data_IF_924835778540
#
_entry.id   IF_924835778540
#
_cell.length_a   1.000
_cell.length_b   1.000
_cell.length_c   1.000
_cell.angle_alpha   90.00
_cell.angle_beta   90.00
_cell.angle_gamma   90.00
#
_symmetry.space_group_name_H-M   'P 1'
#
loop_
_entity.id
_entity.type
_entity.pdbx_description
1 polymer ?
#
# COMPACT_ATOMS: atom_id res chain seq x y z
N UNK A 1 46.10 -0.82 21.79
CA UNK A 1 44.67 -1.41 22.57
C UNK A 1 43.85 -1.31 21.55
N UNK A 2 42.97 -1.98 21.37
CA UNK A 2 42.13 -2.17 20.13
C UNK A 2 40.76 -1.58 20.25
N UNK A 3 40.82 -0.72 18.87
CA UNK A 3 38.93 -0.24 18.32
C UNK A 3 38.26 -1.35 18.77
N UNK A 4 37.04 -0.82 18.78
CA UNK A 4 35.64 -1.61 18.80
C UNK A 4 35.61 -2.24 17.57
N UNK A 5 35.59 -1.39 16.46
CA UNK A 5 36.00 -1.92 15.21
C UNK A 5 36.80 -3.18 14.66
N UNK A 6 38.55 -2.90 15.34
CA UNK A 6 39.04 -3.44 15.11
C UNK A 6 38.88 -4.71 16.26
N UNK A 7 38.23 -5.10 17.20
CA UNK A 7 37.60 -6.06 18.05
C UNK A 7 36.80 -7.07 17.46
N UNK A 8 35.54 -6.08 17.25
CA UNK A 8 34.18 -6.40 15.75
C UNK A 8 35.46 -7.75 14.74
N UNK A 9 36.20 -6.85 13.86
CA UNK A 9 36.51 -7.36 12.27
C UNK A 9 37.49 -8.90 12.77
N UNK A 10 38.15 -8.58 14.11
CA UNK A 10 39.18 -9.86 14.61
C UNK A 10 38.44 -10.73 14.66
N UNK A 11 37.10 -10.75 14.91
CA UNK A 11 36.10 -11.59 15.37
C UNK A 11 34.85 -11.99 14.74
N UNK A 12 34.93 -11.39 13.71
CA UNK A 12 33.61 -10.98 12.18
C UNK A 12 32.82 -12.51 12.42
N UNK A 13 33.75 -13.69 12.12
CA UNK A 13 33.08 -14.92 12.01
C UNK A 13 32.43 -15.17 13.29
N UNK A 14 33.20 -15.36 14.45
CA UNK A 14 32.69 -15.81 15.28
C UNK A 14 31.39 -15.02 16.16
N UNK A 15 31.45 -13.65 15.65
CA UNK A 15 29.97 -12.33 15.58
C UNK A 15 28.96 -12.99 14.52
N UNK A 16 29.35 -13.58 13.32
CA UNK A 16 28.01 -13.91 12.83
C UNK A 16 27.58 -14.95 13.26
N UNK A 17 28.34 -16.21 13.49
CA UNK A 17 28.04 -17.62 13.68
C UNK A 17 27.06 -17.59 15.38
N UNK A 18 27.59 -16.65 16.20
CA UNK A 18 26.51 -16.55 17.18
C UNK A 18 25.39 -15.52 17.26
N UNK A 19 25.24 -14.82 15.83
CA UNK A 19 23.76 -13.88 15.45
C UNK A 19 23.13 -15.40 15.01
N UNK A 20 23.17 -15.78 13.99
CA UNK A 20 22.78 -16.72 13.38
C UNK A 20 22.18 -17.53 13.88
N UNK A 21 23.03 -18.25 15.14
CA UNK A 21 22.74 -19.40 15.90
C UNK A 21 20.87 -18.83 16.83
N UNK A 22 20.73 -17.31 17.17
CA UNK A 22 20.26 -16.81 17.72
C UNK A 22 18.98 -16.31 16.95
N UNK A 23 18.66 -17.06 15.61
CA UNK A 23 17.57 -16.61 14.87
C UNK A 23 16.51 -17.16 15.18
N UNK A 24 15.44 -16.52 15.23
CA UNK A 24 13.94 -17.03 15.69
C UNK A 24 13.75 -18.16 14.98
N UNK A 25 13.01 -18.97 15.84
CA UNK A 25 12.57 -20.08 15.28
C UNK A 25 11.57 -20.19 13.48
N UNK A 26 10.82 -18.92 13.59
CA UNK A 26 10.37 -18.79 12.28
C UNK A 26 11.04 -18.64 11.32
N UNK A 27 12.72 -17.54 11.53
CA UNK A 27 13.69 -17.69 10.44
C UNK A 27 14.18 -18.53 9.88
N UNK A 28 14.28 -20.10 10.86
CA UNK A 28 14.70 -21.23 10.13
C UNK A 28 13.91 -21.76 9.94
N UNK A 29 12.22 -21.78 10.17
CA UNK A 29 10.95 -22.22 9.33
C UNK A 29 11.33 -21.63 7.94
N UNK A 30 11.96 -20.09 7.42
CA UNK A 30 11.88 -19.52 6.49
C UNK A 30 12.69 -20.64 5.33
N UNK A 31 11.97 -19.89 3.59
CA UNK A 31 12.67 -20.73 2.89
C UNK A 31 14.27 -20.89 2.73
N UNK A 32 14.43 -22.04 1.99
CA UNK A 32 16.34 -21.48 1.93
C UNK A 32 17.00 -20.45 1.60
N UNK A 33 16.24 -20.01 0.88
CA UNK A 33 16.92 -19.01 -0.15
C UNK A 33 16.79 -17.54 0.64
N UNK A 34 15.70 -17.43 1.02
CA UNK A 34 15.59 -16.40 2.29
C UNK A 34 16.43 -16.40 3.12
N UNK A 35 16.92 -17.58 4.29
CA UNK A 35 17.75 -17.33 5.00
C UNK A 35 19.23 -17.08 4.56
N UNK A 36 19.32 -17.54 3.42
CA UNK A 36 21.28 -17.52 2.87
C UNK A 36 21.18 -15.88 2.52
N UNK A 37 20.17 -14.70 2.06
CA UNK A 37 19.72 -13.78 1.77
C UNK A 37 20.31 -12.94 3.35
N UNK A 38 19.26 -13.35 4.36
CA UNK A 38 19.53 -12.52 5.59
C UNK A 38 20.90 -12.86 6.30
N UNK A 39 21.39 -13.95 6.07
CA UNK A 39 22.73 -13.98 6.05
C UNK A 39 23.68 -12.86 5.82
N UNK A 40 23.91 -13.12 4.67
CA UNK A 40 24.40 -11.80 3.67
C UNK A 40 24.31 -10.15 4.63
N UNK A 41 23.04 -10.25 4.18
CA UNK A 41 22.46 -8.58 4.96
C UNK A 41 23.13 -8.27 6.24
N UNK A 42 23.15 -9.40 7.02
CA UNK A 42 24.12 -9.53 8.58
C UNK A 42 25.03 -9.59 8.43
N UNK A 43 25.93 -10.10 7.75
CA UNK A 43 27.58 -9.61 7.13
C UNK A 43 27.57 -8.32 6.79
N UNK A 44 26.95 -7.63 5.88
CA UNK A 44 27.14 -6.56 5.40
C UNK A 44 26.79 -5.61 6.68
N UNK A 45 25.99 -5.83 7.78
CA UNK A 45 25.43 -4.89 8.74
C UNK A 45 26.81 -4.61 9.40
N UNK A 46 27.79 -6.25 9.94
CA UNK A 46 28.87 -6.23 10.94
C UNK A 46 29.60 -5.39 9.91
N UNK A 47 30.17 -5.58 8.48
CA UNK A 47 31.25 -4.42 7.93
C UNK A 47 30.97 -3.33 8.28
N UNK A 48 29.07 -2.76 7.94
CA UNK A 48 29.44 -1.02 7.89
C UNK A 48 29.52 -1.13 9.81
N UNK A 49 29.26 -1.68 10.76
CA UNK A 49 29.65 -1.40 11.89
C UNK A 49 30.96 -1.15 12.56
N UNK A 50 31.63 -2.00 11.75
CA UNK A 50 33.31 -2.11 11.95
C UNK A 50 34.00 -1.11 11.32
N UNK A 51 33.17 -0.31 10.11
CA UNK A 51 33.72 0.94 9.68
C UNK A 51 33.59 1.71 10.03
N UNK A 52 31.76 2.27 10.99
CA UNK A 52 31.53 3.20 11.50
C UNK A 52 32.28 3.40 13.17
N UNK A 53 33.03 2.41 13.50
CA UNK A 53 33.03 2.11 14.79
C UNK A 53 34.80 2.41 14.71
N UNK A 54 35.50 2.56 13.22
CA UNK A 54 36.68 2.53 13.50
C UNK A 54 37.17 3.84 12.91
N UNK A 55 35.97 4.66 12.65
CA UNK A 55 35.96 5.84 11.92
C UNK A 55 35.94 6.89 13.48
N UNK A 56 36.16 6.31 14.14
CA UNK A 56 35.91 7.23 15.58
C UNK A 56 35.00 7.94 15.61
N UNK A 57 33.60 7.79 15.21
CA UNK A 57 32.84 8.78 15.53
C UNK A 57 31.77 8.38 16.44
N UNK A 58 30.89 9.14 17.11
CA UNK A 58 29.81 8.63 18.08
C UNK A 58 28.60 9.33 17.70
N UNK A 59 28.51 10.36 16.89
CA UNK A 59 27.35 10.93 16.10
C UNK A 59 26.07 9.81 15.71
N UNK A 60 25.58 9.27 16.38
CA UNK A 60 24.29 8.45 15.56
C UNK A 60 22.97 9.30 15.02
N UNK A 61 23.16 10.64 14.37
CA UNK A 61 22.78 11.50 13.89
C UNK A 61 23.25 11.38 12.27
N UNK A 62 24.65 11.03 11.95
CA UNK A 62 25.54 11.80 11.65
C UNK A 62 25.46 10.91 10.02
N UNK A 63 26.24 11.29 9.10
CA UNK A 63 26.59 11.17 7.90
C UNK A 63 27.12 9.29 7.66
N UNK A 64 28.04 9.38 8.48
CA UNK A 64 29.21 8.37 9.17
C UNK A 64 27.84 6.85 9.48
N UNK A 65 26.74 7.39 10.21
CA UNK A 65 26.28 6.28 10.71
C UNK A 65 25.02 6.04 9.87
N UNK A 66 24.86 6.73 9.04
CA UNK A 66 23.61 6.50 8.02
C UNK A 66 23.81 5.17 7.13
N UNK A 67 24.92 4.69 6.75
CA UNK A 67 24.95 3.10 6.21
C UNK A 67 24.76 2.04 7.08
N UNK A 68 25.21 1.92 7.99
CA UNK A 68 24.53 1.18 9.28
C UNK A 68 23.00 0.92 9.25
N UNK A 69 22.03 2.73 9.48
CA UNK A 69 20.63 2.73 9.34
C UNK A 69 20.08 2.12 8.33
N UNK A 70 20.69 2.30 7.35
CA UNK A 70 19.86 1.90 5.82
C UNK A 70 20.32 0.30 5.87
N UNK A 71 20.96 -0.19 6.10
CA UNK A 71 21.30 -1.54 6.00
C UNK A 71 20.57 -2.79 7.43
N UNK A 72 20.26 -1.49 8.18
CA UNK A 72 19.38 -2.35 9.66
C UNK A 72 17.90 -2.10 9.20
N UNK A 73 17.61 -0.88 8.40
CA UNK A 73 16.23 -0.85 7.73
C UNK A 73 16.25 -1.88 6.54
N UNK A 74 17.00 -2.39 5.37
CA UNK A 74 16.51 -3.62 4.93
C UNK A 74 16.75 -4.79 5.39
N UNK A 75 17.39 -4.87 6.44
CA UNK A 75 17.20 -6.46 7.28
C UNK A 75 15.65 -6.37 7.52
N UNK A 76 15.26 -5.50 8.01
CA UNK A 76 13.81 -5.10 8.54
C UNK A 76 12.80 -5.42 7.61
N UNK A 77 12.72 -4.64 6.34
CA UNK A 77 12.11 -5.08 5.43
C UNK A 77 12.15 -6.37 4.81
N UNK A 78 13.06 -6.73 4.86
CA UNK A 78 13.22 -8.51 4.09
C UNK A 78 12.56 -9.16 5.04
N UNK A 79 12.62 -8.86 6.76
CA UNK A 79 11.93 -10.08 7.45
C UNK A 79 10.07 -9.65 7.93
N UNK A 80 10.04 -8.30 7.95
CA UNK A 80 8.68 -7.96 7.54
C UNK A 80 7.90 -8.81 6.05
N UNK A 81 8.64 -8.92 4.97
CA UNK A 81 8.08 -9.07 3.62
C UNK A 81 8.09 -11.36 3.79
N UNK A 82 9.26 -11.40 4.48
CA UNK A 82 9.14 -12.78 4.99
C UNK A 82 8.35 -13.72 5.91
N UNK A 83 7.52 -12.75 6.75
CA UNK A 83 7.06 -12.77 7.65
C UNK A 83 7.19 -13.32 9.17
N UNK A 84 8.76 -12.99 9.63
CA UNK A 84 8.87 -12.79 10.75
C UNK A 84 8.18 -11.67 11.39
N UNK A 85 8.11 -11.50 12.90
CA UNK A 85 7.19 -10.21 13.79
C UNK A 85 8.16 -8.88 13.73
N UNK A 86 7.83 -8.12 14.06
CA UNK A 86 8.83 -6.94 14.82
C UNK A 86 9.24 -7.01 15.96
N UNK A 87 8.93 -8.21 16.65
CA UNK A 87 9.57 -8.79 17.80
C UNK A 87 10.45 -9.38 17.69
N UNK A 88 10.29 -10.56 16.98
CA UNK A 88 11.52 -11.32 16.37
C UNK A 88 12.76 -10.82 15.88
N UNK A 89 12.56 -9.99 14.82
CA UNK A 89 13.13 -8.32 14.23
C UNK A 89 14.18 -8.02 14.96
N UNK A 90 13.66 -7.26 16.46
CA UNK A 90 14.11 -6.59 17.30
C UNK A 90 15.17 -7.64 18.34
N UNK A 91 14.18 -8.73 18.72
CA UNK A 91 15.17 -9.39 19.49
C UNK A 91 16.29 -10.08 18.87
N UNK A 92 16.57 -9.91 17.34
CA UNK A 92 17.74 -10.50 16.88
C UNK A 92 18.90 -9.54 17.05
N UNK A 93 18.04 -8.07 16.49
CA UNK A 93 19.29 -6.65 16.44
C UNK A 93 19.50 -6.92 17.97
N UNK A 94 18.83 -7.25 19.16
CA UNK A 94 19.30 -6.33 20.47
C UNK A 94 20.17 -7.99 20.98
N UNK A 95 20.20 -8.69 20.27
CA UNK A 95 21.15 -10.18 20.58
C UNK A 95 22.61 -9.70 20.36
N UNK A 96 22.71 -8.89 19.46
CA UNK A 96 24.27 -8.35 19.30
C UNK A 96 24.47 -7.57 20.44
N UNK A 97 23.94 -6.93 21.51
CA UNK A 97 24.28 -6.76 22.90
C UNK A 97 25.41 -8.03 23.44
N UNK A 98 24.69 -8.95 23.52
CA UNK A 98 25.15 -9.81 24.38
C UNK A 98 26.09 -10.47 23.66
N UNK A 99 26.36 -10.36 22.78
CA UNK A 99 27.14 -11.39 21.63
C UNK A 99 28.71 -10.66 21.90
N UNK A 100 28.25 -8.87 21.66
CA UNK A 100 29.91 -7.97 21.74
C UNK A 100 29.78 -7.72 23.12
N UNK A 101 29.52 -8.16 24.41
CA UNK A 101 29.75 -8.02 25.57
C UNK A 101 30.43 -8.94 26.02
N UNK A 102 30.20 -10.63 25.26
CA UNK A 102 30.77 -11.47 25.50
C UNK A 102 32.09 -11.40 25.06
N UNK A 103 32.26 -10.81 23.91
CA UNK A 103 33.55 -10.23 23.30
C UNK A 103 34.31 -9.72 23.76
N UNK A 104 34.00 -8.23 24.48
CA UNK A 104 34.90 -7.04 25.03
C UNK A 104 35.10 -7.52 26.64
N UNK A 105 34.08 -8.77 27.31
CA UNK A 105 34.51 -9.51 28.18
C UNK A 105 36.15 -10.14 28.54
N UNK A 106 36.17 -10.91 27.04
CA UNK A 106 37.87 -11.21 26.70
C UNK A 106 39.05 -10.85 26.35
N UNK A 107 38.90 -9.20 26.14
CA UNK A 107 39.64 -8.41 26.00
C UNK A 107 40.35 -8.02 26.80
N UNK A 108 42.03 -7.78 27.11
CA UNK A 108 42.75 -7.44 28.24
C UNK A 108 43.54 -6.12 28.06
N UNK A 109 42.50 -5.16 28.52
CA UNK A 109 43.00 -3.40 28.99
C UNK A 109 41.97 -2.85 27.99
N UNK A 110 42.37 -1.17 28.09
CA UNK A 110 41.16 -0.44 27.47
C UNK A 110 39.83 0.05 28.18
N UNK A 111 39.43 1.21 27.84
CA UNK A 111 38.19 1.04 28.43
C UNK A 111 36.95 0.41 28.24
N UNK A 112 36.69 -0.99 28.63
CA UNK A 112 35.71 -1.46 28.61
C UNK A 112 34.16 -0.98 28.40
N UNK A 113 34.34 0.28 29.89
CA UNK A 113 32.85 0.43 29.85
C UNK A 113 32.55 1.49 28.75
N UNK A 114 33.23 1.94 28.81
CA UNK A 114 33.03 3.24 27.79
C UNK A 114 32.49 2.40 25.91
N UNK A 115 33.67 1.75 25.73
CA UNK A 115 33.04 0.38 24.56
C UNK A 115 32.15 -0.11 24.90
N UNK A 116 31.35 -0.76 25.87
CA UNK A 116 30.00 -1.06 25.78
C UNK A 116 28.66 0.07 25.51
N UNK A 117 28.85 0.96 26.61
CA UNK A 117 28.27 1.91 26.50
C UNK A 117 28.00 2.32 24.62
N UNK A 118 29.32 2.82 23.91
CA UNK A 118 29.27 2.95 22.45
C UNK A 118 28.02 1.93 21.68
N UNK A 119 28.85 1.04 21.97
CA UNK A 119 28.33 -0.47 21.39
C UNK A 119 26.37 -0.57 22.00
N UNK A 120 26.46 -0.59 22.94
CA UNK A 120 24.84 -0.37 23.63
C UNK A 120 23.83 0.43 22.92
N UNK A 121 24.55 1.97 22.62
CA UNK A 121 23.70 3.02 22.10
C UNK A 121 23.42 2.89 20.49
N UNK A 122 24.59 1.90 19.81
CA UNK A 122 24.40 1.78 19.11
C UNK A 122 23.52 0.61 18.90
N UNK A 123 23.38 -0.04 19.42
CA UNK A 123 21.97 -1.05 19.07
C UNK A 123 21.17 -0.54 19.61
N UNK A 124 20.74 -0.16 20.79
CA UNK A 124 19.38 0.93 20.72
C UNK A 124 18.79 1.81 19.91
N UNK A 125 19.82 2.26 18.89
CA UNK A 125 19.62 3.26 17.68
C UNK A 125 19.06 1.89 16.75
N UNK A 126 19.86 1.05 16.66
CA UNK A 126 19.30 0.23 15.44
C UNK A 126 18.09 -0.26 15.96
N UNK A 127 18.07 -1.12 17.08
CA UNK A 127 16.47 -1.66 17.23
C UNK A 127 15.25 -0.53 17.15
N UNK A 128 15.48 0.57 17.34
CA UNK A 128 14.09 1.95 16.83
C UNK A 128 14.11 1.82 15.02
N UNK A 129 15.43 1.74 14.89
CA UNK A 129 15.27 2.16 12.99
C UNK A 129 14.74 0.94 12.26
N UNK A 130 15.22 -0.62 12.90
CA UNK A 130 14.45 -1.51 12.53
C UNK A 130 13.24 -1.91 13.13
N UNK A 131 12.53 -1.12 14.22
CA UNK A 131 10.58 -1.27 14.32
C UNK A 131 9.93 -0.48 13.48
N UNK A 132 10.91 0.62 13.29
CA UNK A 132 10.20 1.99 12.14
C UNK A 132 10.33 1.40 10.82
N UNK A 133 11.00 1.27 10.68
CA UNK A 133 11.28 0.43 8.68
C UNK A 133 10.22 -0.83 8.98
N UNK A 134 10.03 -1.91 9.98
CA UNK A 134 9.40 -2.77 9.73
C UNK A 134 8.13 -2.10 9.55
N UNK A 135 7.37 -1.54 10.23
CA UNK A 135 6.15 -0.82 10.49
C UNK A 135 5.84 -0.43 8.78
N UNK A 136 6.13 0.89 8.56
CA UNK A 136 6.69 1.20 6.95
C UNK A 136 6.29 0.01 6.19
N UNK A 137 7.38 -0.81 6.44
CA UNK A 137 7.23 -1.54 5.14
C UNK A 137 6.04 -2.58 5.11
N UNK A 138 5.21 -2.82 6.60
CA UNK A 138 3.90 -3.76 6.61
C UNK A 138 2.76 -2.68 6.18
N UNK A 139 2.87 -1.73 6.80
CA UNK A 139 1.49 -0.56 6.08
C UNK A 139 1.82 -0.58 4.98
N UNK A 140 2.91 -0.45 4.07
CA UNK A 140 3.06 -0.70 2.56
C UNK A 140 2.76 -2.10 2.01
N UNK A 141 2.95 -2.99 2.74
CA UNK A 141 2.35 -4.47 1.98
C UNK A 141 1.02 -4.13 2.07
N UNK A 142 0.25 -3.46 3.39
CA UNK A 142 -1.23 -4.12 3.33
C UNK A 142 -1.88 -2.90 2.62
N UNK A 143 -0.80 -1.95 2.14
CA UNK A 143 -2.06 -0.78 1.37
C UNK A 143 -1.91 -1.54 -0.29
N UNK A 144 -0.88 -2.34 -0.35
CA UNK A 144 -0.96 -3.14 -2.07
C UNK A 144 -1.65 -3.98 -1.78
N UNK A 145 -1.91 -4.49 -0.47
CA UNK A 145 -3.03 -5.71 -0.87
C UNK A 145 -4.13 -5.23 -0.62
N UNK A 146 -4.38 -4.04 -0.32
CA UNK A 146 -5.86 -3.25 0.04
C UNK A 146 -6.63 -3.10 -1.42
N UNK A 147 -5.58 -2.59 -1.91
CA UNK A 147 -5.81 -2.12 -3.52
C UNK A 147 -6.21 -3.34 -4.69
N UNK A 148 -5.80 -4.71 -4.00
CA UNK A 148 -6.15 -5.88 -5.21
C UNK A 148 -7.33 -6.48 -4.78
N UNK A 149 -8.04 -5.54 -3.77
CA UNK A 149 -9.41 -6.34 -3.44
C UNK A 149 -10.60 -5.08 -4.00
N UNK A 150 -10.14 -4.05 -4.53
CA UNK A 150 -10.95 -3.02 -4.74
C UNK A 150 -11.03 -2.71 -6.03
N UNK A 151 -10.07 -3.66 -7.21
CA UNK A 151 -9.56 -3.79 -8.76
C UNK A 151 -9.97 -4.53 -9.21
N UNK A 152 -11.03 -6.03 -8.73
CA UNK A 152 -10.27 -7.51 -9.90
C UNK A 152 -11.68 -7.93 -9.65
N UNK A 153 -13.13 -7.07 -9.16
CA UNK A 153 -14.89 -7.29 -9.52
C UNK A 153 -15.42 -6.42 -10.37
N UNK A 154 -15.56 -6.95 -11.54
CA UNK A 154 -16.64 -6.40 -12.63
C UNK A 154 -17.53 -5.49 -12.27
N UNK A 155 -16.89 -3.75 -12.37
CA UNK A 155 -17.98 -2.93 -12.06
C UNK A 155 -18.87 -2.99 -12.36
N UNK A 156 -19.25 -3.27 -13.97
CA UNK A 156 -20.34 -3.08 -14.21
C UNK A 156 -21.00 -4.55 -14.90
N UNK A 157 -21.81 -4.40 -14.18
CA UNK A 157 -23.24 -6.15 -14.32
C UNK A 157 -23.97 -5.64 -15.15
N UNK A 158 -24.02 -6.57 -16.37
CA UNK A 158 -25.29 -6.45 -17.49
C UNK A 158 -26.56 -6.90 -16.72
N UNK A 159 -27.43 -6.19 -16.44
CA UNK A 159 -28.70 -6.79 -15.52
C UNK A 159 -29.97 -7.13 -16.65
N UNK A 160 -29.69 -6.88 -17.73
CA UNK A 160 -30.63 -7.24 -18.88
C UNK A 160 -30.05 -6.80 -19.99
N UNK A 161 -30.38 -7.37 -21.32
CA UNK A 161 -30.08 -7.31 -22.82
C UNK A 161 -30.03 -5.63 -23.18
N UNK A 162 -28.86 -5.14 -23.36
CA UNK A 162 -28.16 -3.90 -23.31
C UNK A 162 -28.91 -2.55 -22.13
N UNK A 163 -28.54 -3.77 -21.15
CA UNK A 163 -28.32 -2.64 -19.86
C UNK A 163 -27.42 -2.97 -18.94
N UNK A 164 -26.60 -2.03 -18.48
CA UNK A 164 -25.50 -2.33 -17.51
C UNK A 164 -25.83 -1.87 -15.97
N UNK A 165 -25.44 -2.05 -14.77
CA UNK A 165 -25.44 -1.67 -13.28
C UNK A 165 -24.08 -1.20 -12.84
N UNK A 166 -23.52 -0.44 -12.46
CA UNK A 166 -22.56 -0.11 -11.99
C UNK A 166 -22.32 0.77 -10.73
N UNK A 167 -22.13 -0.15 -9.43
CA UNK A 167 -22.73 0.31 -8.25
C UNK A 167 -21.55 1.12 -7.78
N UNK A 168 -21.02 2.18 -6.97
CA UNK A 168 -19.93 3.40 -6.67
C UNK A 168 -20.31 2.94 -4.91
N UNK A 169 -19.10 2.31 -4.43
CA UNK A 169 -18.67 2.32 -2.59
C UNK A 169 -17.80 2.97 -2.62
N UNK A 170 -17.67 3.32 -1.34
CA UNK A 170 -16.64 4.48 -0.83
C UNK A 170 -16.48 5.38 -1.29
N UNK A 171 -15.45 6.33 -0.28
CA UNK A 171 -14.90 7.48 -1.25
C UNK A 171 -14.22 7.47 -2.63
N UNK A 172 -14.56 8.78 -3.38
CA UNK A 172 -14.19 8.65 -4.99
C UNK A 172 -13.45 9.76 -5.00
N UNK A 173 -12.06 9.63 -5.19
CA UNK A 173 -11.43 10.77 -5.46
C UNK A 173 -11.14 10.94 -6.90
N UNK A 174 -10.23 11.47 -7.34
CA UNK A 174 -9.84 11.85 -9.30
C UNK A 174 -9.25 10.88 -9.66
N UNK A 175 -8.45 10.13 -9.44
CA UNK A 175 -7.90 9.03 -9.81
C UNK A 175 -9.44 7.85 -10.08
N UNK A 176 -9.56 7.43 -8.57
CA UNK A 176 -11.00 6.61 -8.85
C UNK A 176 -11.84 6.47 -9.71
N UNK A 177 -12.34 8.20 -9.86
CA UNK A 177 -13.49 8.48 -10.87
C UNK A 177 -12.99 8.37 -12.18
N UNK A 178 -11.41 8.51 -12.33
CA UNK A 178 -11.56 8.06 -14.16
C UNK A 178 -11.58 7.22 -14.10
N UNK A 179 -10.95 6.06 -13.35
CA UNK A 179 -11.34 4.41 -13.64
C UNK A 179 -12.42 4.30 -13.89
N UNK A 180 -13.65 4.69 -13.17
CA UNK A 180 -15.02 4.17 -13.04
C UNK A 180 -15.50 4.97 -14.47
N UNK A 181 -14.84 5.95 -15.06
CA UNK A 181 -15.39 6.16 -16.33
C UNK A 181 -15.07 5.49 -17.42
N UNK A 182 -13.38 4.77 -17.37
CA UNK A 182 -12.96 4.02 -18.10
C UNK A 182 -13.27 2.68 -18.22
N UNK A 183 -13.69 1.85 -17.14
CA UNK A 183 -14.75 1.16 -17.05
C UNK A 183 -15.82 1.06 -17.65
N UNK A 184 -16.47 2.04 -17.25
CA UNK A 184 -18.48 2.46 -17.33
C UNK A 184 -18.26 2.11 -18.99
N UNK A 185 -17.46 3.14 -19.64
CA UNK A 185 -17.14 2.89 -21.58
C UNK A 185 -16.61 1.54 -22.16
N UNK A 186 -16.03 1.01 -21.50
CA UNK A 186 -15.51 -0.47 -22.50
C UNK A 186 -16.45 -1.30 -21.87
N UNK A 187 -17.04 -1.42 -20.71
CA UNK A 187 -18.92 -1.91 -20.55
C UNK A 187 -19.52 -1.75 -21.27
N UNK A 188 -19.71 -0.40 -21.67
CA UNK A 188 -21.04 -0.21 -22.52
C UNK A 188 -20.95 -0.28 -23.80
N UNK A 189 -19.53 -0.66 -24.59
CA UNK A 189 -19.29 -1.34 -25.91
C UNK A 189 -19.02 -2.66 -25.78
N UNK A 190 -18.37 -2.89 -24.65
CA UNK A 190 -18.50 -4.71 -24.94
C UNK A 190 -19.84 -5.87 -24.71
N UNK A 191 -20.46 -4.70 -23.83
CA UNK A 191 -22.17 -5.46 -23.55
C UNK A 191 -22.96 -4.63 -24.17
N UNK A 192 -22.61 -4.25 -25.52
CA UNK A 192 -23.50 -3.30 -26.25
C UNK A 192 -24.93 -2.22 -25.98
N UNK A 193 -24.51 -2.11 -24.62
CA UNK A 193 -25.64 -1.42 -23.37
C UNK A 193 -25.84 -0.26 -24.18
N UNK A 194 -27.04 0.09 -24.20
CA UNK A 194 -27.49 1.57 -24.63
C UNK A 194 -28.07 2.31 -23.13
N UNK A 195 -28.04 1.82 -22.32
CA UNK A 195 -28.46 2.03 -20.49
C UNK A 195 -27.40 1.51 -19.66
N UNK A 196 -27.03 2.44 -19.10
CA UNK A 196 -25.89 2.15 -17.57
C UNK A 196 -26.77 3.02 -16.69
N UNK A 197 -26.78 2.18 -15.33
CA UNK A 197 -27.21 3.09 -14.14
C UNK A 197 -26.03 2.63 -13.46
N UNK A 198 -26.04 3.67 -13.09
CA UNK A 198 -24.85 4.62 -11.92
C UNK A 198 -25.08 4.52 -10.68
N UNK A 199 -25.05 3.85 -9.59
CA UNK A 199 -25.54 3.59 -8.33
C UNK A 199 -24.56 4.37 -7.64
N UNK A 200 -25.22 5.75 -6.62
CA UNK A 200 -24.02 6.18 -6.47
C UNK A 200 -24.34 6.06 -4.20
N UNK A 201 -25.41 5.21 -3.94
CA UNK A 201 -25.50 5.23 -2.71
C UNK A 201 -24.98 4.99 -2.11
N UNK A 202 -23.66 4.29 -2.07
CA UNK A 202 -22.83 4.03 -1.65
C UNK A 202 -21.85 5.22 -1.37
N UNK A 203 -21.48 6.23 -1.89
CA UNK A 203 -20.46 7.38 -1.91
C UNK A 203 -21.13 8.50 -1.31
N UNK A 204 -20.74 9.08 0.24
CA UNK A 204 -21.24 9.88 1.16
C UNK A 204 -20.78 11.06 0.92
N UNK A 205 -19.39 11.49 -0.12
CA UNK A 205 -19.46 12.79 -0.06
C UNK A 205 -19.05 13.04 -1.63
N UNK A 206 -19.94 14.19 -2.49
CA UNK A 206 -19.91 14.79 -3.59
C UNK A 206 -18.95 15.72 -3.32
N UNK A 207 -17.71 15.70 -3.81
CA UNK A 207 -17.15 17.19 -4.28
C UNK A 207 -17.33 17.77 -5.82
N UNK A 208 -16.57 18.73 -5.92
CA UNK A 208 -16.56 19.54 -7.63
C UNK A 208 -16.17 18.85 -8.14
N UNK A 209 -14.60 17.87 -7.77
CA UNK A 209 -13.80 16.71 -8.62
C UNK A 209 -14.90 15.93 -9.18
N UNK A 210 -15.55 15.07 -8.50
CA UNK A 210 -16.10 13.33 -8.46
C UNK A 210 -17.83 14.38 -9.53
N UNK A 211 -17.92 15.28 -8.89
CA UNK A 211 -19.35 16.15 -9.75
C UNK A 211 -18.80 16.15 -11.79
N UNK A 212 -17.37 16.93 -11.63
CA UNK A 212 -17.11 16.82 -12.87
C UNK A 212 -17.22 15.67 -13.49
N UNK A 213 -16.27 14.77 -12.61
CA UNK A 213 -15.79 13.51 -13.42
C UNK A 213 -17.69 12.76 -13.87
N UNK A 214 -18.65 12.64 -13.01
CA UNK A 214 -19.69 12.03 -12.92
C UNK A 214 -20.44 12.89 -14.50
N UNK A 215 -20.13 14.06 -14.97
CA UNK A 215 -20.83 14.84 -15.52
C UNK A 215 -19.96 14.63 -16.89
N UNK A 216 -18.75 14.36 -17.06
CA UNK A 216 -17.71 13.94 -18.44
C UNK A 216 -18.26 12.33 -18.74
N UNK A 217 -18.70 11.40 -17.66
CA UNK A 217 -18.55 10.09 -17.92
C UNK A 217 -20.46 10.13 -18.34
N UNK A 218 -21.09 10.50 -18.00
CA UNK A 218 -22.69 10.88 -18.72
C UNK A 218 -22.01 11.49 -20.24
N UNK A 219 -21.47 12.38 -20.47
CA UNK A 219 -21.53 12.78 -21.95
C UNK A 219 -20.54 12.06 -22.71
N UNK A 220 -19.25 11.24 -21.69
CA UNK A 220 -18.51 10.34 -22.80
C UNK A 220 -19.31 9.15 -23.42
N UNK A 221 -20.31 8.72 -22.31
CA UNK A 221 -21.32 7.60 -22.36
C UNK A 221 -22.53 7.51 -23.35
N UNK A 222 -23.02 9.08 -23.19
CA UNK A 222 -23.96 10.12 -24.44
C UNK A 222 -23.15 9.50 -26.12
N UNK A 223 -22.05 10.07 -26.27
CA UNK A 223 -21.17 10.12 -27.07
C UNK A 223 -20.75 8.59 -27.78
N UNK A 224 -20.97 7.75 -26.64
CA UNK A 224 -20.85 6.43 -27.79
C UNK A 224 -22.36 5.72 -27.80
N UNK A 225 -23.55 6.41 -27.80
CA UNK A 225 -25.09 6.26 -27.83
C UNK A 225 -25.77 6.05 -27.15
N UNK A 226 -24.64 5.78 -25.55
CA UNK A 226 -25.88 4.85 -24.25
C UNK A 226 -26.34 6.23 -23.48
N UNK A 227 -27.41 5.93 -22.78
CA UNK A 227 -27.97 6.84 -21.77
C UNK A 227 -27.38 6.74 -20.24
N UNK A 228 -26.96 7.35 -19.34
CA UNK A 228 -26.46 7.03 -18.23
C UNK A 228 -27.63 7.72 -17.09
N UNK A 229 -28.23 6.91 -16.10
CA UNK A 229 -29.46 6.79 -15.43
C UNK A 229 -27.91 6.97 -13.94
N UNK A 230 -28.46 8.06 -13.05
CA UNK A 230 -27.57 8.04 -11.79
C UNK A 230 -28.63 7.89 -10.56
N UNK A 231 -28.35 7.26 -10.03
CA UNK A 231 -28.79 6.59 -8.78
C UNK A 231 -28.40 7.00 -7.48
N UNK A 232 -29.64 7.27 -6.37
CA UNK A 232 -29.04 7.21 -4.64
C UNK A 232 -28.11 8.19 -4.79
N UNK A 233 -28.21 9.40 -5.30
CA UNK A 233 -27.57 10.57 -4.89
C UNK A 233 -28.58 11.24 -3.26
N UNK A 234 -27.96 11.24 -2.30
CA UNK A 234 -28.16 11.53 -0.93
C UNK A 234 -28.58 13.10 -0.84
N UNK A 235 -29.45 13.83 0.09
CA UNK A 235 -29.92 14.69 -0.27
C UNK A 235 -28.79 15.71 0.27
N UNK A 236 -27.69 15.60 1.16
CA UNK A 236 -26.27 16.43 0.84
C UNK A 236 -25.51 16.64 -0.20
N UNK A 237 -25.31 15.61 -0.71
CA UNK A 237 -25.11 15.42 -2.05
C UNK A 237 -25.85 16.10 -3.05
N UNK A 238 -27.17 16.17 -3.36
CA UNK A 238 -27.85 17.09 -4.29
C UNK A 238 -27.41 18.67 -3.56
N UNK A 239 -27.84 19.06 -2.67
CA UNK A 239 -27.27 20.45 -2.47
C UNK A 239 -26.27 20.83 -2.38
N UNK A 240 -24.78 19.90 -2.46
CA UNK A 240 -23.68 20.35 -2.68
C UNK A 240 -23.31 20.58 -4.69
N UNK A 241 -23.75 19.90 -5.10
CA UNK A 241 -24.11 19.88 -6.63
C UNK A 241 -24.34 20.94 -7.30
N UNK A 242 -25.70 21.64 -6.41
CA UNK A 242 -26.58 22.45 -6.69
C UNK A 242 -25.37 23.51 -6.34
N UNK A 243 -25.03 23.52 -4.89
CA UNK A 243 -23.97 25.60 -4.82
C UNK A 243 -22.70 25.15 -6.10
N UNK A 244 -22.49 24.12 -6.26
CA UNK A 244 -21.20 23.61 -7.04
C UNK A 244 -21.72 24.27 -8.50
N UNK A 245 -23.09 24.69 -8.91
CA UNK A 245 -22.90 24.97 -10.67
C UNK A 245 -23.23 24.06 -11.47
N UNK A 246 -23.18 22.71 -11.23
CA UNK A 246 -22.93 21.63 -12.18
C UNK A 246 -24.00 21.56 -12.70
N UNK A 247 -23.81 21.42 -14.00
CA UNK A 247 -24.65 21.14 -15.20
C UNK A 247 -25.41 19.35 -15.28
N UNK A 248 -25.83 19.55 -14.62
CA UNK A 248 -27.25 18.16 -13.99
C UNK A 248 -28.19 18.10 -15.66
N UNK A 249 -28.09 18.59 -16.85
CA UNK A 249 -29.51 19.09 -18.03
C UNK A 249 -29.49 17.70 -18.62
N UNK A 250 -28.36 17.03 -19.00
CA UNK A 250 -27.85 16.11 -19.35
C UNK A 250 -28.13 14.44 -18.88
N UNK A 251 -28.27 14.49 -17.30
CA UNK A 251 -28.36 13.41 -16.43
C UNK A 251 -29.64 13.10 -15.94
N UNK A 252 -29.82 11.94 -15.96
CA UNK A 252 -31.30 11.23 -15.95
C UNK A 252 -30.77 11.23 -14.18
N UNK A 253 -31.99 11.42 -13.11
CA UNK A 253 -31.70 11.22 -11.64
C UNK A 253 -32.56 10.20 -11.68
N UNK A 254 -32.39 9.32 -10.61
CA UNK A 254 -33.82 9.03 -9.43
C UNK A 254 -33.23 8.29 -8.64
N UNK A 255 -34.00 8.56 -7.75
CA UNK A 255 -33.84 8.58 -6.27
C UNK A 255 -33.29 7.27 -5.63
N UNK A 256 -33.40 6.52 -6.45
CA UNK A 256 -33.36 4.69 -5.40
C UNK A 256 -33.02 4.21 -7.10
N UNK A 257 -31.81 3.24 -6.45
CA UNK A 257 -31.68 2.01 -7.50
C UNK A 257 -32.92 1.50 -8.80
N UNK A 258 -34.38 0.95 -7.69
CA UNK A 258 -35.19 0.51 -8.06
C UNK A 258 -36.22 1.42 -9.01
N UNK A 259 -36.06 2.62 -9.04
CA UNK A 259 -36.83 3.06 -9.93
C UNK A 259 -35.83 4.00 -11.15
N UNK A 260 -34.41 3.81 -10.79
CA UNK A 260 -33.75 4.25 -11.61
C UNK A 260 -34.32 2.45 -12.84
N UNK A 261 -34.27 1.49 -12.17
CA UNK A 261 -34.22 0.42 -13.31
C UNK A 261 -35.93 0.42 -13.94
N UNK A 262 -36.61 0.77 -13.56
CA UNK A 262 -37.59 0.77 -13.86
C UNK A 262 -37.76 2.09 -15.34
N UNK A 263 -36.97 3.22 -15.39
CA UNK A 263 -36.85 4.10 -16.09
C UNK A 263 -35.67 3.46 -17.22
N UNK A 264 -34.82 2.93 -17.08
CA UNK A 264 -33.92 2.38 -17.62
C UNK A 264 -34.88 1.43 -18.63
N UNK A 265 -35.75 0.05 -18.23
CA UNK A 265 -36.94 -0.23 -19.13
C UNK A 265 -37.98 0.54 -19.92
N UNK A 266 -38.40 1.86 -19.33
CA UNK A 266 -38.88 2.55 -19.92
C UNK A 266 -38.24 3.17 -21.27
N UNK A 267 -37.42 3.66 -21.14
CA UNK A 267 -36.54 4.10 -22.24
C UNK A 267 -35.71 3.04 -23.15
N UNK A 268 -35.84 2.14 -22.84
CA UNK A 268 -35.41 0.58 -23.15
C UNK A 268 -36.44 0.28 -24.33
N UNK A 269 -37.50 0.27 -24.31
CA UNK A 269 -39.02 0.27 -24.49
C UNK A 269 -39.46 1.20 -25.92
N UNK A 270 -39.25 2.63 -25.49
CA UNK A 270 -39.09 3.64 -26.79
C UNK A 270 -38.15 3.94 -27.81
N UNK A 271 -36.98 2.75 -27.59
CA UNK A 271 -35.96 2.95 -28.61
C UNK A 271 -36.27 1.73 -29.48
N UNK A 272 -37.31 0.38 -28.78
CA UNK A 272 -38.03 -0.31 -29.70
C UNK A 272 -38.96 -0.14 -30.40
N UNK A 273 -39.20 0.70 -29.95
CA UNK A 273 -40.67 1.33 -30.72
C UNK A 273 -40.40 2.08 -31.62
N UNK A 274 -39.28 2.56 -31.55
CA UNK A 274 -38.58 3.80 -32.76
C UNK A 274 -37.98 3.50 -34.27
N UNK A 275 -37.83 2.41 -33.44
CA UNK A 275 -36.77 1.02 -34.88
C UNK A 275 -37.91 0.08 -35.50
N UNK A 276 -39.04 0.09 -34.94
CA UNK A 276 -40.01 -0.57 -35.47
C UNK A 276 -41.30 -0.29 -36.33
N UNK A 277 -41.07 1.60 -36.06
CA UNK A 277 -42.06 1.90 -37.20
C UNK A 277 -41.62 3.13 -38.75
N UNK A 278 -40.35 2.69 -38.89
CA UNK A 278 -39.37 3.09 -40.10
C UNK A 278 -39.65 2.56 -41.20
N UNK A 279 -40.59 2.74 -42.41
CA UNK A 279 -40.39 1.72 -43.85
C UNK A 279 -39.93 2.56 -44.20
N UNK A 280 -38.63 1.92 -44.43
CA UNK A 280 -37.77 1.82 -45.50
C UNK A 280 -37.54 0.63 -46.47
#
# INVERSE_FOLDING_TARGET
MHSIGQIILDNRGAVLDAWLERLPSGAAGARPATFQLLKIELGMLVDKLVSYFNAGDHDLGGPLFKPVEDQAATISAACARDGLTPLETATLIMSLKTITRDLLDREVGGDRDGMRIAVDAVVDRLALVTFAAFVETREDIIQRQGRALLDMATPALPIWRHIILMPLVGIIDTQRARQVMEWLLEALAREEAHIAILDVTGVPLIDSRVALHLTKTVEAARLLGSQVIVTGISPDAAQTLVKLDVDLSSMITRGTLQVGLAEAFRLLAQRNQGTSGSPF
#
